data_IF_287824736458
#
_entry.id   IF_287824736458
#
_cell.length_a   1.000
_cell.length_b   1.000
_cell.length_c   1.000
_cell.angle_alpha   90.00
_cell.angle_beta   90.00
_cell.angle_gamma   90.00
#
_symmetry.space_group_name_H-M   'P 1'
#
loop_
_entity.id
_entity.type
_entity.pdbx_description
1 polymer ?
#
# COMPACT_ATOMS: atom_id res chain seq x y z
N UNK A 1 10.42 16.62 -20.11
CA UNK A 1 9.83 15.58 -19.40
C UNK A 1 11.08 14.53 -18.59
N UNK A 2 11.68 14.58 -17.75
CA UNK A 2 13.24 13.19 -17.70
C UNK A 2 11.98 11.31 -17.62
N UNK A 3 12.91 10.43 -17.98
CA UNK A 3 12.30 8.90 -18.32
C UNK A 3 11.77 8.96 -16.74
N UNK A 4 12.64 9.65 -15.81
CA UNK A 4 12.30 9.29 -14.55
C UNK A 4 10.86 9.63 -14.04
N UNK A 5 10.35 11.10 -14.52
CA UNK A 5 8.60 11.32 -14.39
C UNK A 5 7.73 10.61 -14.77
N UNK A 6 8.17 10.59 -16.54
CA UNK A 6 7.51 9.45 -17.63
C UNK A 6 7.21 8.01 -16.45
N UNK A 7 7.70 7.52 -16.14
CA UNK A 7 8.08 6.53 -15.24
C UNK A 7 7.30 5.98 -14.09
N UNK A 8 7.11 7.60 -13.12
CA UNK A 8 6.26 7.50 -12.27
C UNK A 8 4.96 7.66 -13.09
N UNK A 9 4.63 8.37 -13.77
CA UNK A 9 2.92 8.93 -14.28
C UNK A 9 2.90 7.56 -14.71
N UNK A 10 3.57 6.53 -15.47
CA UNK A 10 2.83 5.32 -15.87
C UNK A 10 2.48 4.45 -14.41
N UNK A 11 3.66 3.96 -13.48
CA UNK A 11 3.45 4.00 -12.42
C UNK A 11 1.85 4.65 -11.67
N UNK A 12 1.71 5.42 -11.50
CA UNK A 12 0.45 6.14 -11.09
C UNK A 12 -0.80 5.51 -11.65
N UNK A 13 -0.22 5.74 -13.21
CA UNK A 13 -1.64 5.05 -13.93
C UNK A 13 -1.66 3.85 -14.20
N UNK A 14 -1.38 2.58 -13.91
CA UNK A 14 -1.31 1.20 -13.77
C UNK A 14 -1.56 0.97 -12.04
N UNK A 15 -1.64 1.56 -11.39
CA UNK A 15 -1.83 1.68 -9.90
C UNK A 15 -3.35 1.95 -9.56
N UNK A 16 -3.33 3.25 -10.59
CA UNK A 16 -4.94 3.90 -10.64
C UNK A 16 -6.06 2.57 -10.91
N UNK A 17 -5.51 2.10 -12.07
CA UNK A 17 -6.75 1.31 -12.82
C UNK A 17 -6.58 -0.16 -11.97
N UNK A 18 -5.54 -0.29 -11.65
CA UNK A 18 -5.87 -2.04 -10.49
C UNK A 18 -6.89 -1.44 -9.55
N UNK A 19 -6.37 -0.45 -8.97
CA UNK A 19 -7.33 0.15 -7.51
C UNK A 19 -8.71 0.46 -7.54
N UNK A 20 -9.22 1.18 -8.78
CA UNK A 20 -10.11 1.56 -9.57
C UNK A 20 -11.37 -0.15 -10.04
N UNK A 21 -10.20 -0.90 -10.18
CA UNK A 21 -10.30 -1.89 -10.80
C UNK A 21 -11.21 -2.82 -9.64
N UNK A 22 -10.44 -2.88 -8.34
CA UNK A 22 -10.86 -3.43 -7.54
C UNK A 22 -11.45 -2.66 -6.51
N UNK A 23 -12.24 -1.42 -6.57
CA UNK A 23 -13.51 -0.47 -5.87
C UNK A 23 -14.26 -0.79 -6.76
N UNK A 24 -14.30 -0.87 -8.44
CA UNK A 24 -15.70 -1.44 -8.83
C UNK A 24 -15.74 -2.62 -8.82
N UNK A 25 -14.77 -3.61 -8.58
CA UNK A 25 -15.36 -4.97 -8.56
C UNK A 25 -15.88 -4.68 -7.03
N UNK A 26 -15.78 -4.59 -6.01
CA UNK A 26 -16.46 -4.00 -4.47
C UNK A 26 -17.65 -3.84 -4.25
N UNK A 27 -18.53 -2.85 -5.73
CA UNK A 27 -19.66 -2.83 -5.71
C UNK A 27 -20.40 -3.80 -6.60
N UNK A 28 -20.18 -4.29 -7.56
CA UNK A 28 -20.47 -5.40 -8.26
C UNK A 28 -20.15 -6.43 -8.03
N UNK A 29 -19.41 -6.87 -7.10
CA UNK A 29 -19.34 -8.45 -6.71
C UNK A 29 -20.15 -8.85 -5.35
N UNK A 30 -20.03 -9.86 -5.17
CA UNK A 30 -20.13 -10.65 -3.57
C UNK A 30 -19.31 -9.79 -2.58
N UNK A 31 -19.72 -9.35 -1.46
CA UNK A 31 -19.15 -9.12 -0.40
C UNK A 31 -17.88 -9.87 0.25
N UNK A 32 -16.90 -9.59 0.28
CA UNK A 32 -15.76 -10.32 0.65
C UNK A 32 -16.18 -11.05 2.07
N UNK A 33 -16.32 -12.29 2.10
CA UNK A 33 -16.84 -12.77 3.55
C UNK A 33 -16.17 -14.06 3.45
N UNK A 34 -14.31 -13.84 3.54
CA UNK A 34 -14.00 -15.31 3.63
C UNK A 34 -14.54 -16.47 4.75
N UNK A 35 -14.39 -16.06 5.85
CA UNK A 35 -15.39 -16.94 6.55
C UNK A 35 -16.75 -16.71 7.57
N UNK A 36 -17.54 -17.68 7.92
CA UNK A 36 -18.70 -17.44 8.53
C UNK A 36 -18.83 -16.21 9.76
N UNK A 37 -19.46 -15.28 9.81
CA UNK A 37 -19.47 -14.35 10.79
C UNK A 37 -17.97 -13.44 10.76
N UNK A 38 -17.55 -13.23 9.09
CA UNK A 38 -16.38 -11.96 8.49
C UNK A 38 -17.28 -10.84 8.48
N UNK A 39 -17.52 -10.03 9.15
CA UNK A 39 -18.45 -8.74 9.11
C UNK A 39 -18.66 -8.39 7.68
N UNK A 40 -20.06 -7.56 7.29
CA UNK A 40 -19.67 -6.91 5.89
C UNK A 40 -19.11 -5.88 5.94
N UNK A 41 -18.60 -5.61 4.71
CA UNK A 41 -17.34 -3.84 4.99
C UNK A 41 -18.45 -2.88 3.94
N UNK A 42 -17.89 -1.62 4.47
CA UNK A 42 -19.18 -0.58 4.24
C UNK A 42 -18.78 -0.47 2.52
N UNK A 43 -19.84 -0.07 1.99
CA UNK A 43 -20.01 -0.41 0.17
C UNK A 43 -19.29 0.68 0.02
N UNK A 44 -19.06 0.89 -1.56
CA UNK A 44 -18.00 2.18 -1.60
C UNK A 44 -19.11 3.08 -2.11
N UNK A 45 -18.65 4.13 -1.90
CA UNK A 45 -19.63 5.28 -2.39
C UNK A 45 -18.58 6.29 -2.78
N UNK A 46 -18.79 7.35 -3.37
CA UNK A 46 -18.29 8.58 -3.90
C UNK A 46 -17.10 9.09 -3.30
N UNK A 47 -17.25 9.11 -2.64
CA UNK A 47 -16.06 9.44 -1.64
C UNK A 47 -14.61 8.42 -1.51
N UNK A 48 -15.08 6.89 -1.73
CA UNK A 48 -14.60 6.01 -1.97
C UNK A 48 -13.93 6.10 -2.92
N UNK A 49 -14.04 6.39 -4.06
CA UNK A 49 -13.71 6.35 -5.42
C UNK A 49 -12.82 7.65 -5.82
N UNK A 50 -13.24 8.87 -4.85
CA UNK A 50 -11.98 9.88 -4.57
C UNK A 50 -11.04 9.47 -3.95
N UNK A 51 -10.91 9.15 -2.43
CA UNK A 51 -9.99 8.72 -1.59
C UNK A 51 -9.07 8.17 -2.81
N UNK A 52 -9.37 6.60 -3.73
CA UNK A 52 -8.61 6.08 -4.50
C UNK A 52 -7.85 7.02 -5.55
N UNK A 53 -8.58 7.89 -6.93
CA UNK A 53 -7.86 8.25 -7.37
C UNK A 53 -6.99 9.61 -7.09
N UNK A 54 -7.11 10.01 -5.83
CA UNK A 54 -6.54 11.08 -4.94
C UNK A 54 -5.17 10.29 -4.85
N UNK A 55 -5.33 9.08 -3.51
CA UNK A 55 -3.73 8.29 -3.44
C UNK A 55 -3.64 8.15 -4.54
N UNK A 56 -3.39 7.14 -5.71
CA UNK A 56 -3.05 6.12 -6.69
C UNK A 56 -2.47 7.71 -7.59
N UNK A 57 -2.77 8.99 -7.90
CA UNK A 57 -2.85 9.67 -8.42
C UNK A 57 -1.52 10.96 -8.47
N UNK A 58 -1.43 10.93 -6.79
CA UNK A 58 -0.65 11.23 -6.23
C UNK A 58 0.84 10.85 -6.75
N UNK A 59 0.89 9.44 -6.86
CA UNK A 59 2.42 9.40 -7.30
C UNK A 59 2.58 9.22 -8.75
N UNK A 60 2.39 10.18 -9.41
CA UNK A 60 2.89 11.02 -10.48
C UNK A 60 3.68 12.00 -10.61
N UNK A 61 3.64 12.77 -9.06
CA UNK A 61 4.26 13.72 -8.42
C UNK A 61 5.59 13.51 -7.62
N UNK A 62 5.68 11.86 -7.44
CA UNK A 62 6.82 11.54 -6.89
C UNK A 62 8.05 12.13 -6.86
N UNK A 63 8.73 12.09 -8.20
CA UNK A 63 9.94 12.88 -8.14
C UNK A 63 9.47 14.23 -7.88
N UNK A 64 8.89 14.65 -7.82
CA UNK A 64 9.06 16.60 -7.30
C UNK A 64 8.91 16.49 -5.62
N UNK A 65 7.46 15.31 -5.39
CA UNK A 65 7.55 15.64 -3.78
C UNK A 65 7.07 14.85 -3.23
N UNK A 66 8.24 14.06 -3.08
CA UNK A 66 8.23 12.33 -2.67
C UNK A 66 7.62 12.13 -0.80
N UNK A 67 8.09 13.69 0.00
CA UNK A 67 7.48 13.38 0.67
C UNK A 67 5.68 13.91 1.16
N UNK A 68 5.12 14.74 0.58
CA UNK A 68 4.06 14.81 0.03
C UNK A 68 3.14 13.51 -0.69
N UNK A 69 3.45 12.94 -1.38
CA UNK A 69 3.18 11.96 -2.07
C UNK A 69 3.16 10.73 -0.85
N UNK A 70 3.95 10.91 -0.47
CA UNK A 70 3.99 9.63 0.78
C UNK A 70 2.74 9.90 1.90
N UNK A 71 2.18 10.89 2.06
CA UNK A 71 1.64 11.58 3.29
C UNK A 71 -0.01 11.57 2.49
N UNK A 72 0.37 11.70 1.21
CA UNK A 72 -1.44 11.54 0.48
C UNK A 72 -1.58 9.98 0.49
N UNK A 73 -0.83 9.45 -0.36
CA UNK A 73 -1.02 7.84 -0.44
C UNK A 73 -1.60 6.95 0.43
N UNK A 74 -0.45 7.26 2.06
CA UNK A 74 -0.88 6.43 3.34
C UNK A 74 -2.08 6.61 3.73
N UNK A 75 -2.18 8.55 4.17
CA UNK A 75 -3.35 8.70 4.28
C UNK A 75 -4.82 8.21 3.71
N UNK A 76 -4.37 8.56 2.52
CA UNK A 76 -5.80 7.85 1.62
C UNK A 76 -6.41 6.37 2.26
N UNK A 77 -4.87 5.76 2.10
CA UNK A 77 -5.09 4.01 2.55
C UNK A 77 -5.71 4.18 3.78
N UNK A 78 -4.82 4.19 4.87
CA UNK A 78 -5.65 4.74 6.46
C UNK A 78 -6.91 4.82 6.71
N UNK A 79 -7.48 5.85 5.86
CA UNK A 79 -9.04 6.27 5.27
C UNK A 79 -9.76 5.44 4.87
N UNK A 80 -9.12 4.77 4.01
CA UNK A 80 -9.58 3.65 3.40
C UNK A 80 -9.88 2.36 4.35
N UNK A 81 -8.73 1.44 4.98
CA UNK A 81 -8.83 0.90 6.22
C UNK A 81 -9.59 1.15 6.99
N UNK A 82 -9.79 2.66 7.43
CA UNK A 82 -10.33 2.78 8.74
C UNK A 82 -11.92 3.36 8.78
N UNK A 83 -12.29 3.31 7.74
CA UNK A 83 -13.56 3.93 7.31
C UNK A 83 -14.47 2.05 6.54
N UNK A 84 -13.46 1.22 7.20
CA UNK A 84 -13.72 -0.19 6.52
C UNK A 84 -14.54 -0.48 5.17
N UNK A 85 -13.64 0.38 4.51
CA UNK A 85 -13.91 -0.41 3.20
C UNK A 85 -13.50 -1.65 2.44
N UNK A 86 -13.94 -2.08 1.50
CA UNK A 86 -13.20 -3.56 1.10
C UNK A 86 -12.66 -3.57 0.09
N UNK A 87 -11.50 -4.16 0.13
CA UNK A 87 -10.26 -4.25 -0.45
C UNK A 87 -9.53 -3.10 -1.45
N UNK A 88 -8.98 -2.60 -1.42
CA UNK A 88 -8.03 -1.69 -2.17
C UNK A 88 -6.97 -0.84 -1.40
N UNK A 89 -6.14 -0.07 -2.36
CA UNK A 89 -5.21 1.26 -1.75
C UNK A 89 -4.53 0.51 -1.24
N UNK A 90 -4.05 -0.59 -1.37
CA UNK A 90 -2.54 -0.94 -0.70
C UNK A 90 -1.28 -1.02 -1.59
N UNK A 91 -2.08 -0.57 -3.09
CA UNK A 91 -0.68 -0.91 -3.72
C UNK A 91 -0.05 0.79 -3.68
N UNK A 92 -0.83 1.96 -3.47
CA UNK A 92 0.01 3.03 -3.60
C UNK A 92 0.99 3.47 -2.42
N UNK A 93 0.65 2.67 -0.99
CA UNK A 93 1.79 3.00 0.21
C UNK A 93 2.62 1.65 -0.37
N UNK A 94 2.32 0.65 -0.90
CA UNK A 94 3.58 -0.27 -1.75
C UNK A 94 4.38 0.24 -2.22
N UNK A 95 3.95 1.71 -3.29
CA UNK A 95 4.85 2.08 -3.95
C UNK A 95 5.93 3.44 -3.08
N UNK A 96 5.03 4.18 -2.71
CA UNK A 96 5.75 5.14 -2.05
C UNK A 96 6.97 4.52 -1.26
N UNK A 97 6.52 3.70 -0.24
CA UNK A 97 7.41 2.60 0.98
C UNK A 97 8.89 2.18 -0.03
N UNK A 98 8.35 1.78 -1.35
CA UNK A 98 9.32 1.20 -2.16
C UNK A 98 10.22 2.39 -2.44
N UNK A 99 9.79 3.59 -3.00
CA UNK A 99 10.45 4.47 -3.64
C UNK A 99 11.09 5.20 -2.72
N UNK A 100 10.99 5.61 -1.37
CA UNK A 100 11.58 6.24 -0.52
C UNK A 100 12.20 5.90 0.17
N UNK A 101 12.93 4.43 -0.07
CA UNK A 101 13.53 3.48 0.66
C UNK A 101 14.53 3.03 -0.63
N UNK A 102 14.43 3.22 -1.76
CA UNK A 102 15.13 3.12 -2.49
C UNK A 102 16.11 3.87 -3.29
N UNK A 103 15.24 5.30 -3.36
CA UNK A 103 16.11 6.54 -3.34
C UNK A 103 15.80 7.84 -2.89
N UNK A 104 15.35 7.73 -1.98
CA UNK A 104 15.24 9.08 -0.75
C UNK A 104 16.64 9.03 0.10
N UNK A 105 17.27 7.97 0.99
CA UNK A 105 18.26 7.77 1.96
C UNK A 105 17.60 7.91 3.14
N UNK A 106 15.58 8.06 2.72
CA UNK A 106 14.62 8.45 3.85
C UNK A 106 13.95 7.21 4.37
N UNK A 107 15.58 6.05 5.03
CA UNK A 107 14.78 5.03 5.32
C UNK A 107 13.48 4.82 6.80
N UNK A 108 14.09 5.91 7.46
CA UNK A 108 13.15 5.99 8.48
C UNK A 108 11.11 6.38 8.37
N UNK A 109 11.71 7.56 7.39
CA UNK A 109 10.35 7.60 6.74
C UNK A 109 9.45 6.62 5.98
N UNK A 110 10.37 5.34 4.76
CA UNK A 110 9.52 4.11 4.44
C UNK A 110 8.90 3.28 5.65
N UNK A 111 9.81 3.24 6.66
CA UNK A 111 9.50 2.51 7.84
C UNK A 111 8.23 3.13 8.79
N UNK A 112 8.18 4.43 8.78
CA UNK A 112 7.13 4.83 9.35
C UNK A 112 5.61 4.43 8.33
N UNK A 113 5.89 4.91 7.51
CA UNK A 113 4.73 4.83 6.52
C UNK A 113 4.26 3.27 6.59
N UNK A 114 5.58 2.43 6.51
CA UNK A 114 4.60 0.93 6.44
C UNK A 114 4.42 0.52 7.71
N UNK A 115 4.87 0.76 9.12
CA UNK A 115 4.14 0.39 10.17
C UNK A 115 2.89 1.14 10.58
N UNK A 116 2.77 2.10 9.88
CA UNK A 116 1.61 3.03 10.19
C UNK A 116 0.27 2.25 9.08
N UNK A 117 0.59 2.10 7.79
CA UNK A 117 0.14 1.07 7.16
C UNK A 117 -0.38 -0.11 7.28
N UNK A 118 0.55 -1.30 7.65
CA UNK A 118 0.31 -2.19 9.00
C UNK A 118 -0.38 -2.15 9.85
N UNK A 119 -0.14 -1.05 10.57
CA UNK A 119 -0.93 -1.03 11.86
C UNK A 119 -2.31 -0.82 11.68
N UNK A 120 -2.77 0.43 10.37
CA UNK A 120 -4.02 0.33 9.97
C UNK A 120 -4.91 -1.24 9.25
N UNK A 121 -3.89 -1.59 8.36
CA UNK A 121 -4.40 -3.15 8.25
C UNK A 121 -4.96 -4.20 9.31
N UNK A 122 -4.09 -3.88 10.07
CA UNK A 122 -4.07 -5.18 11.24
C UNK A 122 -4.97 -4.60 12.52
N UNK A 123 -5.53 -3.12 12.62
CA UNK A 123 -6.83 -2.76 12.79
C UNK A 123 -8.28 -3.00 12.12
N UNK A 124 -7.91 -3.50 10.79
CA UNK A 124 -9.04 -3.55 9.87
C UNK A 124 -9.42 -5.20 10.59
N UNK A 125 -8.09 -5.93 10.57
CA UNK A 125 -8.60 -7.70 10.65
C UNK A 125 -9.18 -7.82 11.93
N UNK A 126 -8.07 -6.94 12.66
CA UNK A 126 -8.83 -7.39 14.37
C UNK A 126 -10.59 -7.00 14.43
N UNK A 127 -10.68 -5.43 13.54
CA UNK A 127 -12.15 -5.90 13.90
C UNK A 127 -13.18 -6.47 13.10
N UNK A 128 -12.79 -7.62 12.49
CA UNK A 128 -13.44 -8.38 11.38
C UNK A 128 -13.08 -9.88 12.28
N UNK A 129 -11.89 -10.31 12.03
CA UNK A 129 -11.92 -11.14 13.31
C UNK A 129 -12.36 -11.71 14.50
N UNK A 130 -12.99 -10.58 15.13
CA UNK A 130 -13.49 -10.35 16.51
C UNK A 130 -14.88 -10.90 16.24
N UNK A 131 -15.15 -10.82 15.00
CA UNK A 131 -17.03 -11.08 14.95
C UNK A 131 -16.55 -12.31 14.51
N UNK A 132 -15.81 -13.87 14.51
CA UNK A 132 -15.90 -14.97 14.18
C UNK A 132 -16.20 -15.66 15.15
N UNK A 133 -17.49 -16.45 15.56
CA UNK A 133 -17.29 -17.21 16.27
C UNK A 133 -16.62 -18.36 16.88
N UNK A 134 -15.74 -18.94 15.60
CA UNK A 134 -14.78 -20.13 16.26
C UNK A 134 -13.62 -19.69 16.49
N UNK A 135 -12.72 -20.19 17.18
CA UNK A 135 -11.75 -19.40 17.54
C UNK A 135 -10.15 -20.07 16.43
N UNK A 136 -10.80 -21.06 15.96
CA UNK A 136 -9.47 -21.60 14.60
C UNK A 136 -9.91 -21.09 13.91
N UNK A 137 -11.11 -20.67 13.29
CA UNK A 137 -11.43 -19.72 12.57
C UNK A 137 -10.82 -18.31 12.31
N UNK A 138 -11.08 -17.73 13.48
CA UNK A 138 -10.28 -16.53 13.62
C UNK A 138 -8.72 -16.53 13.57
N UNK A 139 -8.31 -17.50 13.95
CA UNK A 139 -6.97 -17.55 14.16
C UNK A 139 -5.98 -17.48 13.08
N UNK A 140 -6.76 -18.29 12.03
CA UNK A 140 -6.43 -18.53 10.65
C UNK A 140 -6.47 -17.42 9.64
N UNK A 141 -7.91 -16.56 10.11
CA UNK A 141 -8.11 -15.27 9.46
C UNK A 141 -6.52 -14.76 10.02
N UNK A 142 -6.41 -14.28 11.04
CA UNK A 142 -5.41 -13.76 11.21
C UNK A 142 -4.20 -13.66 10.92
N UNK A 143 -3.27 -14.73 10.74
CA UNK A 143 -2.41 -15.21 10.29
C UNK A 143 -2.51 -14.91 9.00
N UNK A 144 -3.16 -15.66 8.10
CA UNK A 144 -3.52 -15.63 6.05
C UNK A 144 -3.73 -13.85 6.22
N UNK A 145 -4.57 -13.11 6.75
CA UNK A 145 -4.66 -11.47 6.68
C UNK A 145 -2.82 -10.86 7.29
N UNK A 146 -2.65 -11.09 8.25
CA UNK A 146 -1.49 -10.78 8.75
C UNK A 146 -0.53 -10.88 8.16
N UNK A 147 0.06 -12.01 7.61
CA UNK A 147 0.93 -12.45 7.09
C UNK A 147 0.69 -12.05 5.60
N UNK A 148 -0.01 -11.58 5.13
CA UNK A 148 -0.40 -11.17 3.55
C UNK A 148 -0.27 -9.13 4.00
N UNK A 149 -0.76 -8.87 5.16
CA UNK A 149 -0.22 -7.16 5.01
C UNK A 149 0.88 -7.25 5.43
N UNK A 150 1.81 -7.73 6.25
CA UNK A 150 3.14 -7.64 6.34
C UNK A 150 3.80 -7.96 4.95
N UNK A 151 3.86 -8.53 4.54
CA UNK A 151 4.39 -8.78 2.65
C UNK A 151 3.50 -8.13 2.36
N UNK A 152 3.30 -7.41 1.89
CA UNK A 152 2.30 -6.12 1.32
C UNK A 152 3.15 -4.68 1.45
N UNK A 153 3.86 -4.14 2.85
CA UNK A 153 3.85 -3.29 3.47
C UNK A 153 5.96 -3.53 3.70
N UNK A 154 6.48 -4.66 4.34
CA UNK A 154 7.18 -5.09 4.52
C UNK A 154 8.72 -4.83 3.25
N UNK A 155 8.07 -5.92 2.17
CA UNK A 155 8.25 -6.63 0.91
C UNK A 155 8.92 -5.37 0.36
N UNK A 156 7.97 -4.21 -0.18
CA UNK A 156 8.41 -3.35 -0.53
C UNK A 156 9.37 -2.13 -0.07
N UNK A 157 9.44 -2.24 1.40
CA UNK A 157 10.47 -1.72 2.30
C UNK A 157 11.63 -2.14 1.83
N UNK A 158 12.15 -3.31 1.65
CA UNK A 158 13.13 -4.60 1.84
C UNK A 158 13.73 -4.43 0.89
N UNK A 159 12.79 -4.63 -0.36
CA UNK A 159 13.27 -5.04 -1.86
C UNK A 159 14.01 -3.32 -2.40
N UNK A 160 13.34 -2.54 -1.73
CA UNK A 160 14.01 -1.10 -1.62
C UNK A 160 15.22 -1.29 -1.06
N UNK A 161 15.39 -0.70 -0.03
CA UNK A 161 16.54 -1.51 0.68
C UNK A 161 17.95 -1.79 -0.08
N UNK A 162 17.47 -2.89 -0.50
CA UNK A 162 18.41 -3.92 -1.65
C UNK A 162 18.67 -3.31 -2.64
N UNK A 163 17.50 -2.51 -3.58
CA UNK A 163 18.13 -1.42 -4.36
C UNK A 163 19.18 -0.37 -4.20
N UNK A 164 18.89 -0.07 -3.01
CA UNK A 164 19.92 1.17 -2.59
C UNK A 164 21.27 0.75 -2.06
N UNK A 165 21.05 -0.72 -1.57
CA UNK A 165 22.57 -1.06 -1.21
C UNK A 165 23.02 -1.44 -2.61
N UNK A 166 22.58 -2.29 -3.63
CA UNK A 166 22.79 -2.54 -4.91
C UNK A 166 24.14 -1.22 -5.55
N UNK A 167 22.97 0.03 -5.82
CA UNK A 167 23.22 1.04 -6.41
C UNK A 167 24.78 1.60 -5.84
N UNK A 168 24.80 1.89 -4.43
CA UNK A 168 25.98 2.32 -3.72
C UNK A 168 26.92 1.57 -3.66
N UNK A 169 26.37 0.00 -3.90
CA UNK A 169 27.94 -0.66 -4.29
C UNK A 169 28.66 -0.20 -5.78
N UNK A 170 27.39 -0.46 -6.82
CA UNK A 170 28.03 0.05 -8.17
C UNK A 170 28.57 1.61 -8.15
N UNK A 171 28.09 2.35 -7.38
CA UNK A 171 29.11 3.57 -7.47
C UNK A 171 30.49 3.57 -6.61
N UNK A 172 30.46 2.72 -5.67
CA UNK A 172 31.70 2.56 -5.25
C UNK A 172 32.41 1.54 -5.95
N UNK A 173 32.53 0.59 -6.68
CA UNK A 173 33.31 0.04 -7.74
C UNK A 173 33.76 0.96 -8.58
N UNK A 174 32.70 1.86 -8.95
CA UNK A 174 33.41 2.99 -10.45
C UNK A 174 34.01 3.81 -10.05
N UNK A 175 33.65 3.93 -8.74
CA UNK A 175 34.81 5.54 -8.45
C UNK A 175 36.38 4.71 -7.89
N UNK A 176 36.06 3.51 -7.39
CA UNK A 176 37.65 2.40 -7.75
C UNK A 176 37.97 2.43 -8.95
N UNK A 177 37.63 2.20 -10.27
CA UNK A 177 37.71 1.77 -11.67
C UNK A 177 38.46 2.83 -12.31
N UNK A 178 38.14 4.16 -11.82
CA UNK A 178 38.68 5.79 -12.45
C UNK A 178 39.89 6.18 -11.79
#
# INVERSE_FOLDING_TARGET
MTRRTLAWIVIALVVLIIELGATIGSTTGESFSPVDGWGETRHADTLTFVIVVVGCGSLAFFDRFPRTVAIISTASYLVFALRDHELGMFLPPMVVIFGLAAHGGRRFAAISFAVASLAAGLVWVASRAGTVEEPGVALLAWVAFGSVLAAFFCVPLLIGEIVRARSMLHDARSAAAG
#
